data_IF_003045195518
#
_entry.id   IF_003045195518
#
_cell.length_a   1.000
_cell.length_b   1.000
_cell.length_c   1.000
_cell.angle_alpha   90.00
_cell.angle_beta   90.00
_cell.angle_gamma   90.00
#
_symmetry.space_group_name_H-M   'P 1'
#
loop_
_entity.id
_entity.type
_entity.pdbx_description
1 polymer ?
#
# COMPACT_ATOMS: atom_id res chain seq x y z
N UNK A 1 1.96 -14.21 1.04
CA UNK A 1 0.84 -13.63 1.50
C UNK A 1 0.97 -11.97 0.92
N UNK A 2 -0.17 -11.56 0.09
CA UNK A 2 0.03 -9.99 0.08
C UNK A 2 -1.10 -9.04 1.07
N UNK A 3 -0.24 -8.70 1.78
CA UNK A 3 -0.71 -7.43 2.87
C UNK A 3 -0.15 -6.16 2.42
N UNK A 4 -0.92 -5.20 2.87
CA UNK A 4 -0.72 -3.94 3.11
C UNK A 4 0.59 -3.58 3.72
N UNK A 5 1.53 -2.81 3.25
CA UNK A 5 3.16 -2.46 4.18
C UNK A 5 2.42 -1.32 4.65
N UNK A 6 1.79 -1.50 6.19
CA UNK A 6 1.54 -0.34 7.20
C UNK A 6 2.78 -0.15 7.76
N UNK A 7 3.83 1.10 7.64
CA UNK A 7 5.00 1.17 8.04
C UNK A 7 4.89 3.38 8.10
N UNK A 8 3.96 3.64 8.39
CA UNK A 8 3.47 5.32 8.35
C UNK A 8 2.02 4.93 8.75
N UNK A 9 1.42 6.01 9.31
CA UNK A 9 0.17 6.54 9.77
C UNK A 9 -0.09 7.48 8.21
N UNK A 10 1.06 8.18 8.14
CA UNK A 10 1.01 9.49 6.61
C UNK A 10 1.46 8.43 5.66
N UNK A 11 0.69 8.21 4.38
CA UNK A 11 0.33 7.52 3.71
C UNK A 11 1.54 7.49 2.88
N UNK A 12 2.07 9.62 2.63
CA UNK A 12 3.39 9.73 2.25
C UNK A 12 4.45 9.59 2.62
N UNK A 13 4.64 9.12 4.14
CA UNK A 13 5.79 9.10 5.13
C UNK A 13 6.10 7.16 4.42
N UNK A 14 4.80 6.60 4.78
CA UNK A 14 4.79 5.71 4.12
C UNK A 14 5.37 5.18 3.09
N UNK A 15 5.03 5.41 1.86
CA UNK A 15 5.67 5.60 0.69
C UNK A 15 6.65 5.74 0.62
N UNK A 16 8.04 6.52 1.51
CA UNK A 16 9.09 6.56 1.40
C UNK A 16 9.99 5.44 2.01
N UNK A 17 9.06 4.86 2.93
CA UNK A 17 9.85 3.55 3.70
C UNK A 17 9.67 2.35 2.77
N UNK A 18 9.25 2.67 1.66
CA UNK A 18 9.33 0.92 0.67
C UNK A 18 10.26 1.31 -0.15
N UNK A 19 11.34 0.15 -0.30
CA UNK A 19 12.24 -0.01 -0.78
C UNK A 19 11.92 -0.33 -2.42
N UNK A 20 12.84 -0.71 -3.25
CA UNK A 20 13.22 -0.11 -4.67
C UNK A 20 11.86 -1.35 -5.20
N UNK A 21 11.99 -2.63 -4.93
CA UNK A 21 10.94 -3.16 -4.96
C UNK A 21 9.78 -3.47 -4.67
N UNK A 22 9.70 -2.52 -3.11
CA UNK A 22 8.19 -3.15 -3.13
C UNK A 22 7.07 -1.80 -3.91
N UNK A 23 7.95 -0.34 -3.73
CA UNK A 23 7.39 0.83 -4.73
C UNK A 23 6.91 0.19 -6.03
N UNK A 24 7.72 -0.58 -7.18
CA UNK A 24 6.74 -1.04 -7.88
C UNK A 24 6.06 -2.37 -7.98
N UNK A 25 6.14 -2.86 -7.02
CA UNK A 25 5.16 -3.91 -6.75
C UNK A 25 4.09 -3.43 -6.10
N UNK A 26 3.82 -2.83 -5.03
CA UNK A 26 2.68 -2.40 -4.33
C UNK A 26 2.28 -1.60 -5.03
N UNK A 27 2.44 -0.82 -6.34
CA UNK A 27 1.58 -0.33 -6.93
C UNK A 27 0.51 -1.07 -7.78
N UNK A 28 0.95 -2.26 -8.21
CA UNK A 28 0.08 -3.08 -9.08
C UNK A 28 -0.59 -3.79 -8.17
N UNK A 29 -0.41 -4.32 -6.89
CA UNK A 29 -0.97 -5.09 -5.83
C UNK A 29 -1.84 -3.64 -5.59
N UNK A 30 -1.70 -2.60 -4.73
CA UNK A 30 -2.82 -1.48 -4.38
C UNK A 30 -3.86 -1.03 -6.13
N UNK A 31 -3.66 -0.85 -6.56
CA UNK A 31 -4.32 -1.14 -8.33
C UNK A 31 -5.72 -1.71 -8.00
N UNK A 32 -5.08 -3.31 -7.68
CA UNK A 32 -6.16 -4.66 -7.83
C UNK A 32 -7.14 -4.75 -6.63
N UNK A 33 -6.70 -4.06 -5.55
CA UNK A 33 -6.96 -4.07 -4.45
C UNK A 33 -8.24 -3.16 -4.17
N UNK A 34 -7.93 -1.81 -4.66
CA UNK A 34 -8.98 -0.70 -5.46
C UNK A 34 -9.96 -0.70 -6.70
N UNK A 35 -9.29 -1.26 -7.65
CA UNK A 35 -10.28 -1.63 -8.77
C UNK A 35 -11.61 -2.91 -8.30
N UNK A 36 -10.97 -3.43 -7.30
CA UNK A 36 -11.92 -4.71 -6.79
C UNK A 36 -12.70 -4.19 -6.06
N UNK A 37 -12.64 -3.00 -4.83
CA UNK A 37 -13.35 -2.42 -4.12
C UNK A 37 -14.36 -1.81 -5.08
N UNK A 38 -14.31 -1.37 -6.18
CA UNK A 38 -15.33 -0.71 -7.40
C UNK A 38 -15.91 -1.70 -7.73
N UNK A 39 -15.24 -3.36 -8.19
CA UNK A 39 -16.34 -4.28 -8.37
C UNK A 39 -17.32 -5.43 -7.69
N UNK A 40 -16.79 -5.07 -6.35
CA UNK A 40 -17.46 -5.24 -4.96
C UNK A 40 -19.02 -4.60 -4.65
N UNK A 41 -18.34 -3.11 -4.35
CA UNK A 41 -19.44 -2.18 -4.25
C UNK A 41 -20.40 -1.64 -4.71
N UNK A 42 -19.82 -1.46 -6.48
CA UNK A 42 -20.69 -0.55 -7.25
C UNK A 42 -20.32 -1.29 -8.63
N UNK A 43 -20.92 -2.70 -8.30
CA UNK A 43 -20.77 -3.68 -9.89
C UNK A 43 -21.55 -3.25 -10.96
N UNK A 44 -22.57 -2.29 -11.04
CA UNK A 44 -22.97 -1.93 -12.15
C UNK A 44 -22.68 -0.54 -13.00
N UNK A 45 -21.17 0.14 -12.16
CA UNK A 45 -21.22 1.61 -12.18
C UNK A 45 -20.16 1.24 -13.51
N UNK A 46 -20.26 2.37 -14.50
CA UNK A 46 -19.89 2.59 -15.47
C UNK A 46 -18.29 2.55 -15.01
N UNK A 47 -17.58 2.95 -14.42
CA UNK A 47 -16.23 3.03 -14.13
C UNK A 47 -15.52 1.28 -13.72
N UNK A 48 -16.63 0.53 -13.09
CA UNK A 48 -16.66 -1.05 -13.46
C UNK A 48 -16.28 -1.52 -14.84
N UNK A 49 -16.53 -1.38 -15.65
CA UNK A 49 -16.86 -1.41 -17.09
C UNK A 49 -15.87 -1.29 -17.72
N UNK A 50 -14.81 -0.56 -16.89
CA UNK A 50 -13.52 -0.19 -17.72
C UNK A 50 -12.29 -0.76 -17.16
N UNK A 51 -12.44 -1.38 -15.68
CA UNK A 51 -11.78 -1.71 -15.34
C UNK A 51 -11.86 -3.27 -15.51
N UNK A 52 -10.45 -3.45 -15.67
CA UNK A 52 -9.73 -5.23 -16.07
C UNK A 52 -10.50 -6.21 -15.10
N UNK A 53 -11.05 -7.05 -15.18
CA UNK A 53 -11.64 -8.26 -14.03
C UNK A 53 -11.12 -9.11 -13.88
N UNK A 54 -9.14 -8.84 -14.01
CA UNK A 54 -8.52 -9.65 -13.57
C UNK A 54 -8.48 -9.74 -11.51
N UNK A 55 -9.58 -10.53 -11.52
CA UNK A 55 -9.96 -10.83 -10.28
C UNK A 55 -8.79 -11.59 -9.26
N UNK A 56 -7.72 -11.25 -8.46
CA UNK A 56 -6.26 -11.43 -7.54
C UNK A 56 -7.62 -11.43 -6.27
N UNK A 57 -8.02 -12.42 -5.43
CA UNK A 57 -8.26 -12.54 -5.02
C UNK A 57 -7.35 -12.51 -3.43
N UNK A 58 -7.95 -11.47 -2.68
CA UNK A 58 -7.06 -11.01 -1.52
C UNK A 58 -7.58 -11.54 -0.06
N UNK A 59 -8.02 -12.37 0.03
CA UNK A 59 -8.76 -12.74 1.44
C UNK A 59 -9.10 -12.03 2.60
N UNK A 60 -7.80 -11.48 3.06
CA UNK A 60 -7.48 -10.72 4.44
C UNK A 60 -7.47 -9.49 4.22
N UNK A 61 -7.12 -8.66 3.50
CA UNK A 61 -6.58 -7.52 2.83
C UNK A 61 -7.96 -6.93 2.13
N UNK A 62 -8.71 -7.54 1.19
CA UNK A 62 -10.00 -6.82 0.30
C UNK A 62 -10.88 -6.14 1.42
N UNK A 63 -11.64 -7.45 2.26
CA UNK A 63 -12.44 -6.65 3.17
C UNK A 63 -12.08 -5.89 3.89
N UNK A 64 -11.25 -5.38 4.18
CA UNK A 64 -10.59 -3.84 4.83
C UNK A 64 -10.84 -2.82 4.01
N UNK A 65 -9.94 -3.29 2.85
CA UNK A 65 -10.38 -2.31 1.78
C UNK A 65 -11.81 -1.63 1.47
N UNK A 66 -12.82 -2.61 1.38
CA UNK A 66 -14.13 -2.89 0.88
C UNK A 66 -14.87 -1.96 2.39
N UNK A 67 -14.46 -2.31 3.88
CA UNK A 67 -15.15 -2.06 4.76
C UNK A 67 -15.65 -0.33 5.21
N UNK A 68 -14.84 0.56 4.46
CA UNK A 68 -15.55 1.48 5.06
C UNK A 68 -14.20 3.13 4.10
N UNK A 69 -14.76 4.20 3.90
CA UNK A 69 -14.28 5.34 2.99
C UNK A 69 -12.89 5.51 3.46
N UNK A 70 -12.89 5.70 4.27
CA UNK A 70 -11.53 6.06 5.12
C UNK A 70 -10.31 4.82 4.73
N UNK A 71 -10.31 3.86 4.85
CA UNK A 71 -9.37 2.91 4.66
C UNK A 71 -9.55 2.99 2.88
N UNK A 72 -10.46 2.79 2.47
CA UNK A 72 -10.13 3.05 0.84
C UNK A 72 -9.46 4.40 0.38
N UNK A 73 -9.83 5.79 1.17
CA UNK A 73 -8.79 6.17 0.74
C UNK A 73 -7.63 6.64 1.09
N UNK A 74 -6.87 6.07 2.53
CA UNK A 74 -6.15 5.99 2.88
C UNK A 74 -4.90 5.30 2.05
N UNK A 75 -5.41 3.85 1.59
CA UNK A 75 -4.80 3.08 0.67
C UNK A 75 -4.55 3.62 -0.79
N UNK A 76 -5.75 4.63 -1.15
CA UNK A 76 -5.49 5.48 -2.60
C UNK A 76 -4.75 6.65 -2.11
N UNK A 77 -4.40 6.85 -0.62
CA UNK A 77 -3.56 8.23 -1.32
C UNK A 77 -1.91 7.20 -0.91
N UNK A 78 -1.77 5.82 -0.22
CA UNK A 78 -0.60 5.13 -0.27
C UNK A 78 0.02 5.32 -1.80
N UNK A 79 -1.35 4.68 -2.24
CA UNK A 79 -1.09 4.36 -4.20
C UNK A 79 -0.57 5.65 -4.89
N UNK A 80 -1.08 6.72 -4.59
CA UNK A 80 -0.28 7.62 -5.38
C UNK A 80 0.32 8.50 -4.68
N UNK A 81 1.26 8.28 -3.38
CA UNK A 81 2.23 8.78 -3.33
C UNK A 81 3.16 7.79 -3.26
N UNK A 82 3.09 6.36 -3.45
CA UNK A 82 3.91 5.44 -4.39
C UNK A 82 4.36 5.82 -5.82
N UNK A 83 3.02 5.90 -6.36
CA UNK A 83 3.15 6.57 -7.83
C UNK A 83 4.39 7.79 -8.26
N UNK A 84 4.42 8.53 -7.35
CA UNK A 84 5.07 9.94 -6.92
C UNK A 84 6.32 9.53 -6.91
N UNK A 85 6.63 8.61 -5.71
CA UNK A 85 7.93 7.42 -5.46
C UNK A 85 9.01 6.72 -6.60
N UNK A 86 8.03 6.56 -7.71
CA UNK A 86 8.28 5.55 -8.56
C UNK A 86 8.91 6.70 -9.32
N UNK A 87 7.90 7.93 -10.07
CA UNK A 87 8.45 8.68 -10.65
C UNK A 87 9.98 9.31 -10.51
N UNK A 88 9.72 9.77 -8.81
CA UNK A 88 11.48 10.13 -8.32
C UNK A 88 12.23 9.48 -8.61
N UNK A 89 12.65 7.97 -8.24
CA UNK A 89 13.12 7.03 -8.16
C UNK A 89 13.86 6.78 -9.58
N UNK A 90 13.03 6.69 -10.98
CA UNK A 90 13.11 6.01 -12.02
C UNK A 90 12.80 7.22 -12.96
N UNK A 91 12.92 8.12 -12.60
CA UNK A 91 12.27 9.32 -13.63
C UNK A 91 11.16 8.89 -14.93
N UNK A 92 10.76 8.26 -14.82
CA UNK A 92 8.91 7.76 -15.12
C UNK A 92 8.37 7.43 -14.47
N UNK A 93 7.05 7.26 -15.40
CA UNK A 93 5.65 7.19 -15.05
C UNK A 93 5.59 5.65 -14.80
N UNK A 94 5.06 4.81 -14.08
CA UNK A 94 4.31 3.61 -14.07
C UNK A 94 2.77 3.37 -14.83
N UNK A 95 3.11 2.43 -15.67
CA UNK A 95 1.97 2.47 -16.34
C UNK A 95 0.78 2.28 -16.08
N UNK A 96 0.36 2.05 -14.69
CA UNK A 96 -0.83 1.93 -14.08
C UNK A 96 -1.46 3.11 -13.85
N UNK A 97 -0.49 3.87 -13.73
CA UNK A 97 -0.43 5.64 -13.38
C UNK A 97 -1.59 6.59 -14.63
N UNK A 98 -1.48 6.15 -15.86
CA UNK A 98 -2.11 6.87 -17.13
C UNK A 98 -3.44 6.21 -17.06
N UNK A 99 -3.57 4.44 -16.95
CA UNK A 99 -4.85 3.95 -16.61
C UNK A 99 -5.72 4.14 -15.92
N UNK A 100 -5.21 4.97 -14.35
CA UNK A 100 -6.26 4.13 -13.06
C UNK A 100 -6.51 5.57 -12.20
N UNK A 101 -5.63 6.38 -12.94
CA UNK A 101 -5.91 7.63 -12.08
C UNK A 101 -6.95 8.32 -11.76
N UNK A 102 -7.35 8.32 -12.95
CA UNK A 102 -8.34 9.12 -12.92
C UNK A 102 -10.03 8.41 -12.75
N UNK A 103 -9.54 6.87 -12.72
CA UNK A 103 -10.71 5.96 -12.64
C UNK A 103 -10.96 5.55 -11.22
N UNK A 104 -10.00 5.99 -10.35
CA UNK A 104 -9.47 4.86 -8.87
C UNK A 104 -9.40 6.11 -7.85
N UNK A 105 -9.81 7.61 -8.53
CA UNK A 105 -9.70 9.03 -7.36
C UNK A 105 -11.14 8.96 -6.63
N UNK A 106 -11.81 8.65 -7.08
CA UNK A 106 -13.28 8.39 -6.52
C UNK A 106 -13.47 7.11 -6.07
N UNK A 107 -14.10 7.29 -4.48
CA UNK A 107 -14.68 6.16 -3.38
C UNK A 107 -15.66 5.54 -4.40
N UNK A 108 -16.07 4.30 -4.18
CA UNK A 108 -17.07 2.85 -4.64
C UNK A 108 -18.64 3.74 -4.26
N UNK A 109 -19.35 3.40 -5.25
CA UNK A 109 -20.25 4.85 -4.36
C UNK A 109 -21.62 4.19 -3.77
N UNK A 110 -21.37 2.74 -2.98
CA UNK A 110 -21.71 2.04 -1.91
C UNK A 110 -21.01 1.65 -0.68
N UNK A 111 -20.24 1.96 -0.60
CA UNK A 111 -18.78 2.29 0.47
C UNK A 111 -19.60 2.92 1.76
N UNK A 112 -19.15 2.23 2.48
CA UNK A 112 -20.08 3.09 3.93
C UNK A 112 -18.81 3.42 4.66
N UNK A 113 -18.99 5.03 5.07
CA UNK A 113 -19.01 5.77 5.93
C UNK A 113 -17.96 5.20 6.89
N UNK A 114 -17.24 5.66 7.50
CA UNK A 114 -16.32 4.69 8.54
C UNK A 114 -14.73 5.46 9.42
N UNK A 115 -14.71 5.42 10.39
CA UNK A 115 -13.32 5.98 10.69
C UNK A 115 -12.44 4.74 10.03
N UNK A 116 -10.94 5.17 10.20
CA UNK A 116 -9.73 4.47 9.63
C UNK A 116 -9.39 3.66 10.68
N UNK A 117 -9.18 2.43 10.33
CA UNK A 117 -9.03 1.09 11.44
C UNK A 117 -6.97 0.59 10.32
N UNK A 118 -6.46 0.25 11.58
CA UNK A 118 -5.17 -0.76 11.09
C UNK A 118 -5.35 -1.45 9.58
N UNK A 119 -4.66 -1.68 8.62
CA UNK A 119 -5.09 -2.71 7.76
C UNK A 119 -4.41 -4.38 8.09
N UNK A 120 -5.19 -4.95 7.92
CA UNK A 120 -5.06 -6.60 8.43
C UNK A 120 -2.99 -6.73 8.39
N UNK A 121 -2.39 -7.19 9.79
CA UNK A 121 -1.15 -7.36 9.17
C UNK A 121 -0.62 -8.95 8.52
N UNK A 122 0.20 -9.59 8.53
CA UNK A 122 0.98 -10.77 8.09
C UNK A 122 0.14 -11.64 9.09
N UNK A 123 -0.24 -12.97 9.58
CA UNK A 123 -0.59 -13.48 10.85
C UNK A 123 0.05 -13.38 12.09
N UNK A 124 1.90 -12.74 11.74
CA UNK A 124 2.72 -13.29 12.70
C UNK A 124 2.03 -11.42 14.07
N UNK A 125 1.68 -10.72 13.08
CA UNK A 125 0.99 -9.60 14.01
C UNK A 125 -0.22 -10.05 14.71
N UNK A 126 -1.35 -10.35 14.18
CA UNK A 126 -2.09 -10.75 14.69
C UNK A 126 -2.47 -11.23 16.52
N UNK A 127 -1.41 -12.01 16.88
CA UNK A 127 -1.18 -12.37 17.86
C UNK A 127 -0.62 -11.72 18.72
N UNK A 128 0.13 -10.46 18.16
CA UNK A 128 0.84 -9.35 19.31
C UNK A 128 0.10 -8.26 19.30
N UNK A 129 -1.11 -7.83 18.73
CA UNK A 129 -2.00 -6.60 18.94
C UNK A 129 -3.20 -6.94 19.57
N UNK A 130 -3.00 -6.78 21.08
CA UNK A 130 -3.89 -5.80 21.97
C UNK A 130 -3.80 -4.25 22.12
N UNK A 131 -4.57 -3.90 20.70
CA UNK A 131 -4.89 -2.09 20.73
C UNK A 131 -3.75 -1.28 20.09
N UNK A 132 -4.10 -0.84 19.03
CA UNK A 132 -3.60 0.46 18.77
C UNK A 132 -2.88 0.74 17.57
N UNK A 133 -3.26 1.43 16.80
CA UNK A 133 -2.51 1.91 15.25
C UNK A 133 -0.99 2.04 15.37
N UNK A 134 -0.23 2.45 16.44
CA UNK A 134 1.22 2.72 16.48
C UNK A 134 1.58 1.08 16.75
N UNK A 135 1.26 0.27 17.59
CA UNK A 135 1.39 -1.29 17.53
C UNK A 135 1.66 -1.51 16.65
N UNK A 136 0.56 -1.43 15.20
CA UNK A 136 0.45 -2.20 14.33
C UNK A 136 1.79 -1.94 13.37
N UNK A 137 1.77 -0.50 13.13
CA UNK A 137 3.26 0.35 12.58
C UNK A 137 4.48 -0.33 13.53
N UNK A 138 4.65 -0.54 14.15
CA UNK A 138 5.82 -0.97 15.01
C UNK A 138 6.07 -2.13 14.59
N UNK A 139 4.97 -3.35 14.89
CA UNK A 139 4.83 -4.44 14.76
C UNK A 139 5.08 -4.54 13.19
N UNK A 140 5.01 -3.56 12.10
CA UNK A 140 5.14 -4.23 10.46
C UNK A 140 5.85 -3.65 10.15
N UNK A 141 6.65 -2.46 11.15
CA UNK A 141 8.27 -2.12 10.68
C UNK A 141 9.34 -3.57 11.38
N UNK A 142 8.79 -4.22 12.24
CA UNK A 142 9.72 -4.94 12.84
C UNK A 142 9.97 -6.31 11.81
N UNK A 143 8.82 -6.76 11.07
CA UNK A 143 8.54 -7.52 9.93
C UNK A 143 9.21 -7.31 8.77
N UNK A 144 9.28 -5.59 8.17
CA UNK A 144 9.67 -5.42 7.43
C UNK A 144 10.72 -5.42 7.41
N UNK A 145 12.01 -5.01 8.27
CA UNK A 145 13.03 -4.97 8.84
C UNK A 145 13.74 -6.04 8.53
N UNK A 146 13.13 -7.63 8.47
CA UNK A 146 13.81 -8.74 8.31
C UNK A 146 13.67 -9.22 7.04
N UNK A 147 12.51 -8.92 6.45
CA UNK A 147 12.59 -8.80 5.05
C UNK A 147 13.37 -8.22 4.63
N UNK A 148 13.62 -6.73 4.67
CA UNK A 148 14.79 -6.06 4.05
C UNK A 148 16.19 -6.31 4.00
N UNK A 149 16.34 -7.15 5.06
CA UNK A 149 18.04 -8.08 5.47
C UNK A 149 18.21 -9.08 4.57
N UNK A 150 16.75 -9.91 4.87
CA UNK A 150 17.00 -10.88 3.58
C UNK A 150 17.22 -10.57 2.18
N UNK A 151 16.30 -9.64 1.86
CA UNK A 151 16.58 -9.43 0.25
C UNK A 151 17.32 -8.65 -0.02
N UNK A 152 18.25 -7.50 0.90
CA UNK A 152 19.26 -6.77 0.32
C UNK A 152 18.86 -5.69 -0.30
N UNK A 153 17.73 -5.29 0.61
CA UNK A 153 16.67 -4.60 0.08
C UNK A 153 17.49 -2.69 -0.42
N UNK A 154 17.02 -2.19 -1.66
CA UNK A 154 17.37 -0.97 -1.65
C UNK A 154 16.52 0.07 -1.68
N UNK A 155 17.03 1.50 -1.68
CA UNK A 155 15.97 2.77 -1.96
C UNK A 155 16.82 3.67 -2.88
N UNK A 156 17.70 3.55 -3.48
CA UNK A 156 18.14 4.63 -4.58
C UNK A 156 17.57 4.47 -5.75
N UNK A 157 16.56 3.89 -6.18
CA UNK A 157 16.24 3.76 -7.64
C UNK A 157 17.42 3.46 -8.62
N UNK A 158 16.98 4.32 -9.91
CA UNK A 158 18.45 4.39 -10.72
C UNK A 158 19.41 5.31 -10.76
N UNK A 159 19.15 6.53 -9.68
CA UNK A 159 20.03 7.47 -9.34
C UNK A 159 20.75 7.63 -7.91
N UNK A 160 21.84 6.77 -7.89
CA UNK A 160 22.41 6.78 -6.39
C UNK A 160 22.35 7.36 -5.79
N UNK A 161 21.86 7.64 -4.44
CA UNK A 161 21.32 8.29 -3.17
C UNK A 161 20.10 9.23 -3.24
N UNK A 162 19.32 8.79 -4.35
CA UNK A 162 18.09 9.63 -4.67
C UNK A 162 17.04 9.37 -3.52
N UNK A 163 17.27 8.19 -2.61
CA UNK A 163 16.55 7.97 -1.63
C UNK A 163 17.08 7.07 -0.53
N UNK A 164 17.28 7.55 0.45
CA UNK A 164 17.91 6.75 1.70
C UNK A 164 16.59 5.64 2.57
N UNK A 165 17.66 4.44 3.00
CA UNK A 165 16.62 3.96 3.85
C UNK A 165 16.17 4.73 5.06
N UNK A 166 15.07 4.44 5.36
CA UNK A 166 14.22 4.82 7.11
C UNK A 166 14.93 4.72 7.68
N UNK A 167 15.37 6.06 8.94
CA UNK A 167 16.27 5.43 10.24
C UNK A 167 15.87 4.30 11.02
N UNK A 168 14.82 4.19 11.14
CA UNK A 168 14.19 2.60 11.90
C UNK A 168 15.01 1.20 11.31
N UNK A 169 15.24 1.61 9.84
CA UNK A 169 16.28 0.08 9.57
C UNK A 169 17.57 0.52 9.80
N UNK A 170 18.12 1.53 9.64
CA UNK A 170 19.70 1.78 9.71
C UNK A 170 19.87 1.82 11.31
N UNK A 171 19.31 2.17 11.98
CA UNK A 171 18.96 1.64 13.95
C UNK A 171 19.45 0.28 13.92
N UNK A 172 18.32 -0.58 13.45
CA UNK A 172 18.66 -2.07 14.01
C UNK A 172 19.86 -2.62 12.85
N UNK A 173 20.51 -2.12 11.76
CA UNK A 173 21.19 -2.35 11.20
C UNK A 173 22.95 -2.34 12.19
N UNK A 174 22.54 -1.42 13.33
CA UNK A 174 23.94 -1.47 14.12
C UNK A 174 24.10 -2.13 15.71
N UNK A 175 22.70 -2.91 15.71
CA UNK A 175 22.60 -3.83 16.68
C UNK A 175 23.14 -5.35 16.29
#
# INVERSE_FOLDING_TARGET
MIHILFLDIDPKMCSYAHCDKDVKQKIIVYTKLLANAHHHLDPEGELVKSLDPEVLVFPSTQPWVDGNSSNYLWLHDLWFWLHKEYWYRYDAMHDDWTKFYNKLSHVPKNIKDGEFTAPPGPPEIEELLEDELQNSIEASRQIYIKQCKETDAKWGGIVENMRQPPSWILEDANV
#
